data_IF_063639918799
#
_entry.id   IF_063639918799
#
_cell.length_a   1.000
_cell.length_b   1.000
_cell.length_c   1.000
_cell.angle_alpha   90.00
_cell.angle_beta   90.00
_cell.angle_gamma   90.00
#
_symmetry.space_group_name_H-M   'P 1'
#
loop_
_entity.id
_entity.type
_entity.pdbx_description
1 polymer ?
#
# COMPACT_ATOMS: atom_id res chain seq x y z
N UNK A 1 26.14 8.33 -3.20
CA UNK A 1 25.87 8.85 -4.38
C UNK A 1 24.91 7.73 -5.53
N UNK A 2 23.75 7.58 -5.63
CA UNK A 2 23.04 7.11 -6.94
C UNK A 2 22.43 7.75 -7.66
N UNK A 3 22.35 8.03 -8.49
CA UNK A 3 21.20 8.54 -9.91
C UNK A 3 20.21 7.66 -10.68
N UNK A 4 19.05 7.64 -11.02
CA UNK A 4 18.25 6.82 -11.08
C UNK A 4 17.13 7.45 -12.18
N UNK A 5 17.10 7.14 -13.07
CA UNK A 5 15.49 7.45 -13.60
C UNK A 5 14.41 6.92 -13.90
N UNK A 6 13.15 7.52 -13.20
CA UNK A 6 11.94 6.61 -13.23
C UNK A 6 11.05 7.10 -14.72
N UNK A 7 10.92 6.22 -15.99
CA UNK A 7 10.31 6.69 -17.26
C UNK A 7 8.81 6.94 -17.14
N UNK A 8 8.07 6.45 -16.48
CA UNK A 8 6.57 6.47 -16.58
C UNK A 8 6.85 7.55 -15.54
N UNK A 9 7.50 8.06 -14.51
CA UNK A 9 7.33 9.21 -14.05
C UNK A 9 8.03 10.34 -14.67
N UNK A 10 8.63 10.61 -15.73
CA UNK A 10 9.47 11.28 -16.22
C UNK A 10 10.17 12.00 -14.93
N UNK A 11 10.94 10.97 -13.81
CA UNK A 11 11.69 11.97 -12.75
C UNK A 11 12.76 11.18 -12.69
N UNK A 12 14.47 11.54 -12.13
CA UNK A 12 15.42 11.93 -11.50
C UNK A 12 15.50 11.46 -9.95
N UNK A 13 15.41 10.38 -9.21
CA UNK A 13 15.72 10.16 -8.07
C UNK A 13 17.16 10.14 -7.90
N UNK A 14 17.42 11.01 -7.15
CA UNK A 14 18.71 11.70 -6.73
C UNK A 14 19.52 11.54 -5.26
N UNK A 15 20.40 10.17 -5.01
CA UNK A 15 20.97 10.39 -3.54
C UNK A 15 21.48 11.40 -3.28
N UNK A 16 22.21 12.44 -2.53
CA UNK A 16 22.64 13.74 -2.51
C UNK A 16 23.56 13.32 -1.02
N UNK A 17 24.86 13.83 -1.15
CA UNK A 17 25.93 13.51 -0.54
C UNK A 17 25.24 13.39 1.34
N UNK A 18 24.50 13.91 1.70
CA UNK A 18 23.85 14.02 3.41
C UNK A 18 22.76 12.93 3.40
N UNK A 19 22.55 11.96 2.60
CA UNK A 19 22.12 10.97 2.07
C UNK A 19 20.56 10.76 2.39
N UNK A 20 20.00 12.20 1.61
CA UNK A 20 18.67 12.49 1.62
C UNK A 20 18.45 12.39 -0.29
N UNK A 21 17.25 11.97 -0.23
CA UNK A 21 16.43 11.59 -1.83
C UNK A 21 16.12 12.92 -2.25
N UNK A 22 16.35 12.89 -3.53
CA UNK A 22 15.25 13.98 -3.86
C UNK A 22 14.62 13.83 -5.74
N UNK A 23 13.53 14.19 -5.71
CA UNK A 23 12.90 13.44 -7.57
C UNK A 23 12.79 14.76 -7.68
N UNK A 24 13.25 14.70 -8.76
CA UNK A 24 13.48 15.69 -10.06
C UNK A 24 12.92 15.81 -11.09
N UNK A 25 12.00 16.49 -11.77
CA UNK A 25 11.03 16.58 -12.87
C UNK A 25 12.67 16.50 -13.92
N UNK A 26 12.21 15.31 -14.50
CA UNK A 26 12.82 15.29 -15.60
C UNK A 26 12.73 16.24 -16.85
N UNK A 27 11.97 17.00 -17.06
CA UNK A 27 11.43 18.18 -17.97
C UNK A 27 11.96 19.76 -17.74
N UNK A 28 11.18 19.87 -16.17
CA UNK A 28 11.69 21.42 -15.99
C UNK A 28 12.96 21.38 -14.50
N UNK A 29 13.47 20.22 -14.41
CA UNK A 29 14.62 19.83 -13.50
C UNK A 29 14.28 19.92 -12.32
N UNK A 30 12.95 20.54 -11.46
CA UNK A 30 12.05 21.18 -10.50
C UNK A 30 12.28 19.96 -9.75
N UNK A 31 12.70 20.15 -8.40
CA UNK A 31 12.47 19.42 -7.23
C UNK A 31 10.94 19.18 -6.54
N UNK A 32 10.71 18.22 -7.15
CA UNK A 32 9.14 17.72 -6.45
C UNK A 32 9.28 17.02 -5.54
N UNK A 33 9.86 16.30 -4.83
CA UNK A 33 10.20 15.94 -3.80
C UNK A 33 11.27 15.57 -2.90
N UNK A 34 11.47 16.10 -1.55
CA UNK A 34 13.38 15.91 -1.08
C UNK A 34 12.70 14.92 0.78
N UNK A 35 13.11 14.25 0.47
CA UNK A 35 13.15 13.36 1.89
C UNK A 35 14.68 12.80 2.29
N UNK A 36 14.39 12.18 3.77
CA UNK A 36 15.52 12.30 4.49
C UNK A 36 15.65 10.67 5.22
N UNK A 37 15.57 9.69 3.98
CA UNK A 37 15.19 8.15 4.46
C UNK A 37 16.47 7.35 5.49
N UNK A 38 15.71 6.84 6.59
CA UNK A 38 16.79 6.38 7.17
C UNK A 38 15.86 5.03 7.84
N UNK A 39 16.44 4.04 7.50
CA UNK A 39 15.59 2.73 8.12
C UNK A 39 16.63 2.97 10.05
N UNK A 40 17.95 2.76 9.77
CA UNK A 40 18.91 3.16 10.67
C UNK A 40 19.60 4.28 10.60
N UNK A 41 20.02 4.93 11.82
CA UNK A 41 20.74 6.15 11.63
C UNK A 41 22.25 5.81 11.66
N UNK A 42 22.34 6.70 10.16
CA UNK A 42 24.03 6.86 9.73
C UNK A 42 24.13 5.44 8.42
N UNK A 43 23.09 5.26 7.95
CA UNK A 43 22.74 3.94 7.03
C UNK A 43 22.88 4.72 6.01
N UNK A 44 23.44 4.46 4.74
CA UNK A 44 23.82 5.14 3.74
C UNK A 44 22.86 4.74 2.44
N UNK A 45 21.88 6.06 2.17
CA UNK A 45 21.08 5.62 1.18
C UNK A 45 21.22 5.16 -0.16
N UNK A 46 20.70 4.68 -0.91
CA UNK A 46 20.53 4.08 -2.24
C UNK A 46 19.76 4.30 -2.86
N UNK A 47 19.39 4.23 -3.94
CA UNK A 47 17.56 4.23 -4.95
C UNK A 47 18.18 3.95 -6.54
N UNK A 48 17.42 3.35 -6.62
CA UNK A 48 17.74 3.00 -8.31
C UNK A 48 16.21 2.25 -8.83
N UNK A 49 15.32 2.43 -9.65
CA UNK A 49 14.37 1.93 -10.45
C UNK A 49 14.96 0.50 -11.01
N UNK A 50 13.69 -0.08 -11.15
CA UNK A 50 13.97 -1.51 -11.78
C UNK A 50 13.10 -2.12 -13.00
N UNK A 51 13.24 -1.60 -14.38
CA UNK A 51 12.50 -1.41 -15.39
C UNK A 51 12.01 -2.55 -15.81
N UNK A 52 12.37 -4.23 -15.17
CA UNK A 52 11.58 -5.51 -15.75
C UNK A 52 10.98 -5.83 -14.70
N UNK A 53 10.42 -4.94 -13.86
CA UNK A 53 9.70 -5.02 -12.63
C UNK A 53 8.50 -3.89 -12.49
N UNK A 54 8.88 -2.37 -12.89
CA UNK A 54 8.12 -1.46 -12.56
C UNK A 54 8.65 -1.06 -11.33
N UNK A 55 9.64 -0.94 -10.56
CA UNK A 55 9.44 -0.62 -8.85
C UNK A 55 10.95 0.35 -8.55
N UNK A 56 11.01 0.73 -7.47
CA UNK A 56 11.80 1.41 -6.92
C UNK A 56 12.39 0.91 -5.97
N UNK A 57 13.78 0.52 -5.67
CA UNK A 57 14.29 -0.37 -4.82
C UNK A 57 15.15 1.12 -3.65
N UNK A 58 14.27 1.82 -2.56
CA UNK A 58 14.96 2.46 -1.83
C UNK A 58 16.18 1.50 -0.84
N UNK A 59 17.23 1.84 -0.41
CA UNK A 59 18.18 0.94 0.12
C UNK A 59 18.93 1.71 1.21
N UNK A 60 19.24 1.21 2.31
CA UNK A 60 20.42 2.02 3.08
C UNK A 60 21.30 1.57 3.24
N UNK A 61 21.78 1.11 4.70
CA UNK A 61 22.74 -0.35 4.83
C UNK A 61 22.19 -1.37 5.03
N UNK A 62 20.93 -1.21 5.59
CA UNK A 62 20.49 -2.48 6.66
C UNK A 62 19.05 -2.64 6.19
N UNK A 63 18.13 -1.70 5.37
CA UNK A 63 16.76 -2.42 5.12
C UNK A 63 16.54 -2.23 3.59
N UNK A 64 15.74 -2.89 3.40
CA UNK A 64 15.59 -2.83 1.64
C UNK A 64 13.44 -2.23 1.70
N UNK A 65 13.28 -1.40 1.13
CA UNK A 65 12.41 -0.49 0.90
C UNK A 65 12.13 -1.46 -0.79
N UNK A 66 10.74 -1.82 -1.55
CA UNK A 66 10.82 -1.79 -2.86
C UNK A 66 9.61 -1.42 -2.80
N UNK A 67 9.51 -0.19 -3.78
CA UNK A 67 7.55 0.36 -3.54
C UNK A 67 8.01 0.47 -5.64
N UNK A 68 5.99 0.01 -5.78
CA UNK A 68 5.46 1.01 -7.08
C UNK A 68 4.99 2.61 -7.03
N UNK A 69 4.98 3.06 -7.89
CA UNK A 69 4.17 5.14 -7.69
C UNK A 69 2.93 4.49 -7.55
N UNK A 70 2.37 5.65 -6.41
CA UNK A 70 1.04 5.35 -6.51
C UNK A 70 0.37 6.82 -6.68
N UNK A 71 -0.15 6.49 -8.23
CA UNK A 71 -1.11 7.49 -8.59
C UNK A 71 -0.24 8.79 -9.64
N UNK A 72 1.42 8.04 -9.89
CA UNK A 72 2.04 8.92 -10.24
C UNK A 72 3.11 9.49 -9.21
N UNK A 73 2.72 8.96 -8.21
CA UNK A 73 4.11 9.83 -6.99
C UNK A 73 4.78 8.71 -6.72
N UNK A 74 5.79 8.63 -5.91
CA UNK A 74 6.88 7.80 -4.89
C UNK A 74 6.07 8.67 -3.32
N UNK A 75 5.74 7.96 -2.62
CA UNK A 75 5.90 8.09 -1.12
C UNK A 75 7.57 7.88 -0.52
N UNK A 76 8.28 8.91 -0.38
CA UNK A 76 9.40 8.43 -0.07
C UNK A 76 9.17 8.45 1.85
N UNK A 77 8.84 9.64 2.28
CA UNK A 77 9.38 9.72 3.76
C UNK A 77 9.38 8.59 4.51
N UNK A 78 8.46 7.03 3.79
CA UNK A 78 8.06 5.94 4.47
C UNK A 78 8.87 4.87 4.10
N UNK A 79 9.42 4.89 2.52
CA UNK A 79 9.66 4.30 1.93
C UNK A 79 10.93 2.85 1.88
N UNK A 80 11.33 3.57 3.55
CA UNK A 80 12.35 3.21 4.48
C UNK A 80 11.76 2.53 5.82
N UNK A 81 10.59 2.48 6.41
CA UNK A 81 9.98 2.23 7.44
C UNK A 81 10.05 0.65 6.91
N UNK A 82 10.86 0.19 8.27
CA UNK A 82 10.26 -1.65 8.41
C UNK A 82 9.05 -1.74 9.50
N UNK A 83 8.28 -3.02 9.34
CA UNK A 83 7.43 -3.12 10.25
C UNK A 83 7.87 -2.75 11.57
N UNK A 84 6.87 -3.07 12.53
CA UNK A 84 6.99 -2.33 14.64
C UNK A 84 6.52 -3.54 14.84
N UNK A 85 7.28 -3.54 16.35
CA UNK A 85 6.97 -5.43 16.81
C UNK A 85 5.60 -5.14 17.99
N UNK A 86 5.46 -3.85 18.28
CA UNK A 86 4.13 -3.80 19.30
C UNK A 86 2.89 -2.54 18.87
N UNK A 87 1.74 -2.67 18.86
CA UNK A 87 0.84 -1.81 18.64
C UNK A 87 1.38 -0.34 19.12
N UNK A 88 1.76 -0.22 20.80
CA UNK A 88 2.18 1.41 21.19
C UNK A 88 3.80 1.88 20.30
N UNK A 89 4.47 1.18 19.52
CA UNK A 89 5.59 1.75 18.97
C UNK A 89 5.20 2.54 17.10
N UNK A 90 6.26 3.58 17.76
CA UNK A 90 5.80 4.82 16.85
C UNK A 90 6.25 4.22 15.41
N UNK A 91 4.85 4.38 14.16
CA UNK A 91 4.93 4.64 13.00
C UNK A 91 4.26 6.05 12.29
N UNK A 92 5.25 6.09 11.36
CA UNK A 92 5.23 6.96 9.99
C UNK A 92 3.66 6.54 9.26
N UNK A 93 3.16 7.48 8.74
CA UNK A 93 2.34 6.87 7.86
C UNK A 93 1.99 8.47 6.54
N UNK A 94 2.37 8.03 5.47
CA UNK A 94 2.31 9.13 4.60
C UNK A 94 1.15 9.11 3.48
N UNK A 95 0.29 10.17 3.75
CA UNK A 95 -0.87 10.11 2.91
C UNK A 95 -0.89 11.36 1.61
N UNK A 96 -0.72 11.24 0.25
CA UNK A 96 -1.23 12.24 -0.64
C UNK A 96 -1.99 13.54 0.21
N UNK A 97 -1.56 14.68 -0.27
CA UNK A 97 -2.59 15.91 0.13
C UNK A 97 -4.36 15.40 -0.62
N UNK A 98 -4.56 15.23 -1.53
CA UNK A 98 -6.02 14.93 -1.68
C UNK A 98 -7.02 14.26 -1.14
N UNK A 99 -6.04 12.99 -0.67
CA UNK A 99 -6.54 11.83 0.43
C UNK A 99 -6.50 12.46 1.83
N UNK A 100 -5.80 13.24 2.10
CA UNK A 100 -5.80 14.11 3.45
C UNK A 100 -6.44 15.06 4.00
N UNK A 101 -6.74 15.52 2.59
CA UNK A 101 -8.09 16.85 2.46
C UNK A 101 -9.39 15.80 2.48
N UNK A 102 -9.33 14.76 1.92
CA UNK A 102 -10.80 13.48 2.07
C UNK A 102 -11.30 13.72 3.68
N UNK A 103 -9.89 13.23 4.51
CA UNK A 103 -9.88 12.44 5.66
C UNK A 103 -10.11 13.42 6.07
N UNK A 104 -9.65 14.84 6.32
CA UNK A 104 -10.29 16.20 7.01
C UNK A 104 -11.85 16.65 7.05
N UNK A 105 -12.25 16.53 5.32
CA UNK A 105 -13.19 16.79 5.36
C UNK A 105 -14.72 16.15 5.98
N UNK A 106 -14.32 14.89 5.85
CA UNK A 106 -15.15 13.86 6.58
C UNK A 106 -15.15 14.18 8.32
N UNK A 107 -13.85 14.04 8.63
CA UNK A 107 -13.97 14.44 10.23
C UNK A 107 -14.45 15.60 10.46
N UNK A 108 -14.62 16.75 9.72
CA UNK A 108 -15.00 18.15 10.23
C UNK A 108 -16.51 18.16 9.61
N UNK A 109 -17.32 17.13 8.62
CA UNK A 109 -18.76 17.65 8.27
C UNK A 109 -19.24 16.07 8.39
N UNK A 110 -18.91 15.56 7.95
CA UNK A 110 -19.61 14.09 8.09
C UNK A 110 -19.76 13.07 8.87
N UNK A 111 -19.26 13.24 9.82
CA UNK A 111 -18.67 12.15 11.19
C UNK A 111 -18.40 12.61 12.57
N UNK A 112 -18.79 12.15 13.81
CA UNK A 112 -18.29 12.50 14.96
C UNK A 112 -17.00 11.37 15.59
N UNK A 113 -16.29 11.81 15.10
CA UNK A 113 -15.11 10.52 15.88
C UNK A 113 -14.08 11.85 17.20
N UNK A 114 -14.77 13.17 17.51
CA UNK A 114 -14.08 13.93 18.72
C UNK A 114 -13.58 13.20 19.61
N UNK A 115 -14.59 12.61 20.20
CA UNK A 115 -14.65 12.54 21.96
C UNK A 115 -14.06 10.74 21.42
N UNK A 116 -13.19 10.32 20.53
CA UNK A 116 -12.44 9.09 19.87
C UNK A 116 -11.05 9.18 20.73
N UNK A 117 -9.84 8.42 21.76
CA UNK A 117 -8.58 8.36 21.56
C UNK A 117 -7.61 8.72 20.33
N UNK A 118 -6.54 9.16 20.89
CA UNK A 118 -5.95 9.57 19.78
C UNK A 118 -6.45 10.12 18.76
N UNK A 119 -7.76 11.19 18.69
CA UNK A 119 -8.19 11.69 17.63
C UNK A 119 -7.79 12.92 17.92
N UNK A 120 -7.35 13.47 18.79
CA UNK A 120 -7.17 15.09 18.75
C UNK A 120 -5.07 15.15 18.21
N UNK A 121 -5.06 13.84 18.65
CA UNK A 121 -3.02 13.66 17.34
C UNK A 121 -3.04 14.04 16.70
N UNK A 122 -4.41 12.69 15.85
CA UNK A 122 -4.60 12.73 14.28
C UNK A 122 -4.98 13.81 13.69
N UNK A 123 -5.77 14.61 13.77
CA UNK A 123 -6.53 15.65 13.92
C UNK A 123 -5.66 17.08 13.47
N UNK A 124 -4.75 17.11 14.80
CA UNK A 124 -3.75 17.83 14.84
C UNK A 124 -3.02 17.95 13.45
N UNK A 125 -2.04 16.53 13.76
CA UNK A 125 -1.01 16.27 12.28
C UNK A 125 -1.25 16.55 10.89
N UNK A 126 -2.80 16.22 10.81
CA UNK A 126 -3.66 16.55 9.20
C UNK A 126 -3.26 17.52 9.59
N UNK A 127 -4.27 18.60 10.01
CA UNK A 127 -3.97 19.99 9.86
C UNK A 127 -2.86 20.92 9.64
N UNK A 128 -2.07 20.40 10.75
CA UNK A 128 -0.71 21.28 10.27
C UNK A 128 0.21 20.81 9.02
N UNK A 129 -0.23 19.01 8.52
CA UNK A 129 0.54 18.70 7.56
C UNK A 129 -0.12 19.44 6.39
N UNK A 130 -1.10 19.65 6.28
CA UNK A 130 -1.82 20.15 4.97
C UNK A 130 -1.75 22.07 5.16
N UNK A 131 -1.62 22.53 6.01
CA UNK A 131 -0.91 24.11 6.42
C UNK A 131 0.33 23.77 5.41
N UNK A 132 1.28 23.15 6.13
CA UNK A 132 2.61 23.44 6.00
C UNK A 132 2.66 22.99 4.43
N UNK A 133 2.39 21.96 3.67
CA UNK A 133 2.22 21.61 2.03
C UNK A 133 1.48 22.82 1.69
N UNK A 134 0.53 23.68 1.78
CA UNK A 134 0.22 24.87 1.02
C UNK A 134 1.06 26.03 0.46
N UNK A 135 2.24 25.76 1.60
CA UNK A 135 2.77 26.87 1.67
C UNK A 135 3.93 26.75 0.61
N UNK A 136 4.37 25.65 0.56
CA UNK A 136 5.87 24.55 -0.30
C UNK A 136 5.48 24.68 -1.82
N UNK A 137 3.69 24.40 -1.96
CA UNK A 137 3.15 24.06 -3.30
C UNK A 137 2.51 25.31 -3.99
N UNK A 138 2.02 26.15 -3.63
CA UNK A 138 1.85 27.46 -3.76
C UNK A 138 1.91 28.07 -5.07
N UNK A 139 3.14 27.72 -5.74
CA UNK A 139 4.08 27.90 -7.36
C UNK A 139 4.00 27.20 -8.18
N UNK A 140 3.51 25.90 -7.86
CA UNK A 140 3.91 24.81 -9.05
C UNK A 140 3.32 23.50 -9.30
N UNK A 141 2.14 23.22 -9.92
CA UNK A 141 0.99 22.52 -9.82
C UNK A 141 1.82 21.14 -9.71
N UNK A 142 3.09 20.51 -10.00
CA UNK A 142 3.94 19.67 -10.53
C UNK A 142 4.32 18.98 -8.88
N UNK A 143 4.82 20.09 -8.11
CA UNK A 143 5.12 19.94 -6.76
C UNK A 143 3.87 19.92 -6.26
N UNK A 144 3.12 20.28 -5.83
CA UNK A 144 1.59 20.31 -6.03
C UNK A 144 1.15 18.58 -5.78
N UNK A 145 1.31 18.07 -6.84
CA UNK A 145 0.87 16.56 -7.48
C UNK A 145 1.99 15.78 -6.00
N UNK A 146 3.00 16.05 -5.96
CA UNK A 146 3.97 15.33 -5.01
C UNK A 146 3.81 15.38 -3.84
N UNK A 147 3.06 16.41 -3.58
CA UNK A 147 3.13 16.95 -1.58
C UNK A 147 2.08 15.79 -1.15
N UNK A 148 2.90 15.59 0.40
CA UNK A 148 2.68 14.72 1.05
C UNK A 148 2.16 15.30 2.70
N UNK A 149 1.19 14.40 3.41
CA UNK A 149 1.15 15.00 4.63
C UNK A 149 1.55 13.52 5.37
N UNK A 150 2.49 13.73 6.51
CA UNK A 150 2.92 12.99 7.11
C UNK A 150 2.32 12.55 8.50
N UNK A 151 1.96 11.41 9.31
CA UNK A 151 1.84 11.16 10.34
C UNK A 151 3.22 10.68 11.31
N UNK A 152 3.18 10.71 12.46
CA UNK A 152 4.18 10.08 13.34
C UNK A 152 3.87 9.69 14.77
N UNK A 153 2.64 9.01 15.09
CA UNK A 153 2.08 8.36 15.91
C UNK A 153 2.02 7.27 16.07
N UNK A 154 1.87 6.49 17.46
CA UNK A 154 1.72 5.36 18.10
C UNK A 154 0.53 4.45 17.18
N UNK A 155 1.16 2.92 16.45
CA UNK A 155 0.31 2.15 15.19
C UNK A 155 -1.12 1.76 15.93
N UNK A 156 -1.50 1.86 17.32
CA UNK A 156 -2.35 1.45 18.22
C UNK A 156 -3.37 2.48 17.50
N UNK A 157 -2.75 4.07 17.89
CA UNK A 157 -3.71 5.30 18.02
C UNK A 157 -4.58 5.66 16.03
N UNK A 158 -3.28 4.96 15.26
CA UNK A 158 -3.98 5.35 14.06
C UNK A 158 -4.81 4.64 13.45
N UNK A 159 -4.59 3.08 13.83
CA UNK A 159 -5.44 1.96 13.86
C UNK A 159 -7.03 2.56 14.53
N UNK A 160 -6.68 2.36 15.23
CA UNK A 160 -8.15 3.05 16.26
C UNK A 160 -8.98 4.09 15.67
N UNK A 161 -8.14 5.04 14.98
CA UNK A 161 -8.87 6.43 14.82
C UNK A 161 -9.26 5.94 13.41
N UNK A 162 -8.92 5.33 12.56
CA UNK A 162 -8.97 4.75 11.29
C UNK A 162 -10.20 4.05 11.22
N UNK A 163 -10.10 2.94 12.02
CA UNK A 163 -10.56 2.05 12.16
C UNK A 163 -11.78 2.26 12.99
N UNK A 164 -12.34 3.56 13.73
CA UNK A 164 -13.39 4.26 13.82
C UNK A 164 -13.94 5.30 13.05
N UNK A 165 -13.08 5.45 12.09
CA UNK A 165 -14.00 6.73 10.84
C UNK A 165 -14.48 5.52 10.01
N UNK A 166 -13.74 4.59 9.63
CA UNK A 166 -14.42 3.33 9.11
C UNK A 166 -15.98 2.81 9.45
N UNK A 167 -15.94 2.87 10.48
CA UNK A 167 -17.24 2.44 11.36
C UNK A 167 -18.21 3.72 11.39
N UNK A 168 -18.02 4.83 11.25
CA UNK A 168 -19.28 5.52 10.68
C UNK A 168 -19.52 6.29 9.96
N UNK A 169 -18.32 5.67 8.87
CA UNK A 169 -18.44 5.92 7.82
C UNK A 169 -19.71 5.15 6.95
N UNK A 170 -19.52 4.14 7.41
CA UNK A 170 -20.84 3.15 7.45
C UNK A 170 -22.01 3.20 7.63
N UNK A 171 -21.91 3.50 8.76
CA UNK A 171 -23.34 4.44 9.50
C UNK A 171 -24.25 5.51 8.38
N UNK A 172 -23.77 6.35 7.81
CA UNK A 172 -24.22 7.23 7.56
C UNK A 172 -24.48 7.05 5.83
N UNK A 173 -24.82 6.00 5.34
CA UNK A 173 -24.84 5.49 4.11
C UNK A 173 -24.84 6.25 3.05
N UNK A 174 -23.73 6.81 3.05
CA UNK A 174 -23.48 7.90 1.97
C UNK A 174 -21.78 7.53 0.71
N UNK A 175 -21.89 7.61 -0.14
CA UNK A 175 -20.72 7.75 -0.62
C UNK A 175 -19.70 8.62 -0.63
N UNK A 176 -18.52 8.72 0.35
CA UNK A 176 -17.56 9.45 0.59
C UNK A 176 -16.37 8.79 0.27
N UNK A 177 -15.77 9.49 -0.18
CA UNK A 177 -14.62 8.98 -0.67
C UNK A 177 -13.51 8.78 0.28
N UNK A 178 -13.29 9.39 1.71
CA UNK A 178 -12.48 9.42 2.86
C UNK A 178 -12.96 7.56 3.47
N UNK A 179 -14.09 6.84 2.63
CA UNK A 179 -13.72 5.57 3.14
C UNK A 179 -12.55 4.75 2.76
N UNK A 180 -12.48 5.21 1.59
CA UNK A 180 -11.52 3.82 0.52
C UNK A 180 -10.21 5.07 1.03
N UNK A 181 -9.65 5.85 1.63
CA UNK A 181 -8.42 6.56 2.36
C UNK A 181 -8.13 5.86 3.35
N UNK A 182 -9.33 6.06 4.65
CA UNK A 182 -9.56 5.08 5.53
C UNK A 182 -8.93 3.60 5.82
N UNK A 183 -9.68 3.01 4.62
CA UNK A 183 -9.66 1.62 4.46
C UNK A 183 -8.09 1.53 4.29
N UNK A 184 -7.64 2.76 3.04
CA UNK A 184 -6.07 1.88 3.04
C UNK A 184 -5.14 1.81 4.05
N UNK A 185 -5.25 2.87 4.69
CA UNK A 185 -4.66 3.32 6.38
C UNK A 185 -4.60 2.00 6.66
N UNK A 186 -5.94 1.44 7.23
CA UNK A 186 -6.04 0.64 7.76
C UNK A 186 -5.20 -0.74 7.22
N UNK A 187 -4.98 -1.24 6.16
CA UNK A 187 -4.70 -2.03 5.41
C UNK A 187 -3.20 -2.05 5.08
N UNK A 188 -2.67 -0.60 5.39
CA UNK A 188 -0.65 -0.61 5.14
C UNK A 188 -0.46 -1.06 6.64
N UNK A 189 -1.77 -0.16 7.96
CA UNK A 189 -0.86 -0.36 9.21
C UNK A 189 -1.18 -1.80 9.46
N UNK A 190 -1.71 -2.38 8.54
CA UNK A 190 -2.00 -4.18 9.02
C UNK A 190 -0.65 -4.90 8.67
N UNK A 191 0.37 -4.59 7.64
CA UNK A 191 1.02 -4.85 6.89
C UNK A 191 2.54 -4.47 8.11
N UNK A 192 2.52 -3.33 8.87
CA UNK A 192 2.97 -2.53 9.81
C UNK A 192 3.22 -3.34 10.91
N UNK A 193 2.51 -4.32 11.40
CA UNK A 193 3.00 -4.89 12.89
C UNK A 193 3.15 -6.39 12.48
N UNK A 194 4.43 -6.83 12.74
CA UNK A 194 4.75 -7.89 12.58
C UNK A 194 4.11 -8.88 13.29
N UNK A 195 3.57 -9.17 14.48
CA UNK A 195 2.64 -10.16 14.92
C UNK A 195 1.42 -10.09 14.42
N UNK A 196 0.53 -9.03 13.59
CA UNK A 196 -0.37 -9.04 13.21
C UNK A 196 -0.93 -9.47 11.58
N UNK A 197 0.16 -10.35 11.13
CA UNK A 197 0.32 -10.78 9.42
C UNK A 197 -1.75 -11.91 9.38
N UNK A 198 -2.73 -11.40 9.08
CA UNK A 198 -3.39 -12.08 9.20
C UNK A 198 -3.28 -13.18 7.90
N UNK A 199 -3.43 -14.70 8.60
CA UNK A 199 -3.77 -15.85 7.71
C UNK A 199 -4.93 -15.97 7.74
N UNK A 200 -4.84 -15.97 6.03
CA UNK A 200 -5.95 -16.03 4.97
C UNK A 200 -6.60 -16.40 4.95
N UNK A 201 -6.67 -17.92 5.60
CA UNK A 201 -6.90 -19.09 5.57
C UNK A 201 -7.43 -19.78 4.76
N UNK A 202 -6.32 -19.24 3.56
CA UNK A 202 -6.64 -20.18 2.40
C UNK A 202 -6.34 -21.99 2.12
N UNK A 203 -7.50 -22.06 1.39
CA UNK A 203 -7.49 -24.22 1.18
C UNK A 203 -8.89 -24.22 1.67
N UNK A 204 -9.63 -25.69 0.87
CA UNK A 204 -10.58 -26.30 0.99
C UNK A 204 -11.46 -26.18 2.67
N UNK A 205 -12.06 -25.64 2.98
CA UNK A 205 -13.62 -26.02 4.22
C UNK A 205 -12.68 -24.95 5.25
N UNK A 206 -11.96 -23.91 4.82
CA UNK A 206 -11.49 -23.11 5.88
C UNK A 206 -12.51 -21.97 5.32
N UNK A 207 -12.85 -20.77 6.37
CA UNK A 207 -13.64 -19.87 6.64
C UNK A 207 -13.08 -18.79 6.43
N UNK A 208 -12.81 -17.99 5.08
CA UNK A 208 -12.02 -16.80 4.95
C UNK A 208 -12.71 -15.60 5.70
N UNK A 209 -12.03 -14.85 6.71
CA UNK A 209 -12.89 -13.65 7.28
C UNK A 209 -12.97 -12.45 5.86
N UNK A 210 -13.89 -11.91 5.61
CA UNK A 210 -14.22 -11.37 4.69
C UNK A 210 -14.02 -9.84 4.42
N UNK A 211 -13.33 -9.20 6.18
CA UNK A 211 -12.73 -8.19 6.47
C UNK A 211 -11.53 -8.15 5.90
N UNK A 212 -10.84 -9.15 5.41
CA UNK A 212 -9.26 -9.27 4.89
C UNK A 212 -9.07 -9.29 3.55
N UNK A 213 -10.50 -9.51 2.70
CA UNK A 213 -10.79 -9.16 1.52
C UNK A 213 -11.21 -7.82 0.69
N UNK A 214 -10.95 -6.92 1.99
CA UNK A 214 -11.19 -5.36 1.62
C UNK A 214 -9.80 -5.25 0.84
N UNK A 215 -8.39 -5.89 1.04
CA UNK A 215 -7.37 -5.90 0.55
C UNK A 215 -7.44 -6.44 -0.54
N UNK A 216 -6.60 -5.98 -2.00
CA UNK A 216 -6.78 -6.68 -3.46
C UNK A 216 -5.71 -7.60 -3.46
N UNK A 217 -4.83 -7.42 -2.65
CA UNK A 217 -3.77 -8.28 -2.36
C UNK A 217 -3.62 -9.32 -1.51
N UNK A 218 -4.87 -9.47 -0.84
CA UNK A 218 -5.32 -10.92 0.15
C UNK A 218 -5.62 -11.42 -0.81
N UNK A 219 -7.17 -10.57 -1.61
CA UNK A 219 -7.84 -11.54 -2.39
C UNK A 219 -6.97 -12.13 -3.28
N UNK A 220 -6.00 -11.80 -4.03
CA UNK A 220 -5.33 -12.07 -5.18
C UNK A 220 -4.38 -13.29 -4.32
N UNK A 221 -4.31 -13.20 -3.01
CA UNK A 221 -3.30 -14.70 -2.39
C UNK A 221 -4.28 -16.15 -2.11
N UNK A 222 -5.60 -15.61 -2.32
CA UNK A 222 -6.56 -16.95 -2.02
C UNK A 222 -6.74 -17.60 -3.24
N UNK A 223 -6.14 -17.05 -4.59
CA UNK A 223 -6.08 -17.94 -6.06
C UNK A 223 -4.95 -19.33 -5.84
N UNK A 224 -4.16 -19.17 -5.00
CA UNK A 224 -2.93 -20.17 -4.91
C UNK A 224 -3.36 -22.06 -5.65
N UNK A 225 -5.05 -21.76 -5.06
CA UNK A 225 -5.15 -23.22 -5.24
C UNK A 225 -6.31 -23.19 -6.43
N UNK A 226 -6.48 -21.78 -7.04
CA UNK A 226 -7.49 -21.58 -8.44
C UNK A 226 -7.52 -22.71 -9.45
N UNK A 227 -8.31 -23.13 -10.02
CA UNK A 227 -7.81 -24.82 -10.81
C UNK A 227 -8.04 -24.29 -12.40
N UNK A 228 -8.12 -23.09 -12.78
CA UNK A 228 -8.23 -22.51 -14.34
C UNK A 228 -7.04 -21.79 -14.74
N UNK A 229 -5.58 -22.26 -14.37
CA UNK A 229 -4.69 -21.48 -14.33
C UNK A 229 -4.51 -21.48 -15.99
N UNK A 230 -5.28 -22.03 -17.25
CA UNK A 230 -5.12 -21.81 -18.75
C UNK A 230 -6.16 -20.56 -18.78
N UNK A 231 -7.23 -20.33 -18.09
CA UNK A 231 -8.26 -19.27 -18.32
C UNK A 231 -7.51 -17.31 -18.90
N UNK A 232 -7.66 -17.23 -19.94
CA UNK A 232 -6.70 -15.90 -20.20
C UNK A 232 -7.51 -14.64 -19.44
N UNK A 233 -8.89 -14.43 -19.13
CA UNK A 233 -9.14 -14.01 -18.34
C UNK A 233 -9.81 -13.69 -16.57
N UNK A 234 -10.25 -15.17 -16.32
CA UNK A 234 -9.98 -15.61 -14.90
C UNK A 234 -8.77 -15.90 -14.40
N UNK A 235 -7.66 -15.33 -14.89
CA UNK A 235 -6.62 -15.44 -13.82
C UNK A 235 -6.32 -14.90 -12.62
N UNK A 236 -5.49 -14.74 -11.48
CA UNK A 236 -6.03 -14.44 -10.17
C UNK A 236 -5.94 -12.76 -10.48
N UNK A 237 -5.16 -12.40 -11.27
CA UNK A 237 -4.89 -10.89 -11.26
C UNK A 237 -6.44 -9.77 -11.09
N UNK A 238 -6.93 -10.64 -12.68
CA UNK A 238 -8.66 -9.86 -12.98
C UNK A 238 -8.85 -10.06 -12.04
N UNK A 239 -8.93 -11.69 -11.29
CA UNK A 239 -9.95 -11.96 -10.30
C UNK A 239 -10.03 -11.42 -9.29
N UNK A 240 -9.13 -10.74 -8.39
CA UNK A 240 -8.99 -9.85 -7.30
C UNK A 240 -9.53 -8.43 -7.73
N UNK A 241 -9.06 -7.97 -8.92
CA UNK A 241 -9.19 -6.35 -9.51
C UNK A 241 -11.06 -6.86 -9.50
N UNK A 242 -11.36 -7.46 -9.97
CA UNK A 242 -12.93 -7.37 -9.99
C UNK A 242 -13.20 -7.48 -8.36
N UNK A 243 -12.99 -8.09 -7.65
CA UNK A 243 -13.45 -7.68 -6.38
C UNK A 243 -13.95 -9.53 -5.93
N UNK A 244 -13.02 -10.55 -6.37
CA UNK A 244 -13.25 -11.65 -5.76
C UNK A 244 -12.41 -12.17 -5.22
N UNK A 245 -12.71 -13.27 -4.72
CA UNK A 245 -11.93 -13.73 -3.62
C UNK A 245 -12.12 -15.12 -3.76
N UNK A 246 -11.24 -16.42 -3.91
CA UNK A 246 -11.44 -17.84 -4.83
C UNK A 246 -11.87 -18.30 -2.61
N UNK A 247 -12.60 -19.04 -2.77
CA UNK A 247 -13.38 -19.69 -1.81
C UNK A 247 -13.83 -21.15 -1.45
N UNK A 248 -13.18 -22.45 -1.85
CA UNK A 248 -13.04 -23.41 -2.56
C UNK A 248 -13.71 -24.23 -1.53
N UNK A 249 -14.92 -25.34 -1.56
CA UNK A 249 -15.00 -25.79 -0.70
C UNK A 249 -14.46 -27.01 -0.80
N UNK A 250 -14.11 -27.45 -2.06
CA UNK A 250 -13.07 -28.90 -1.86
C UNK A 250 -12.07 -28.60 -3.16
N UNK A 251 -11.32 -29.55 -3.15
CA UNK A 251 -10.41 -29.08 -4.56
C UNK A 251 -11.14 -29.46 -5.22
N UNK A 252 -10.30 -28.79 -6.45
CA UNK A 252 -10.70 -28.11 -7.75
C UNK A 252 -12.15 -27.29 -8.21
N UNK A 253 -13.00 -27.16 -6.66
CA UNK A 253 -13.82 -25.72 -6.45
C UNK A 253 -13.10 -24.19 -7.08
N UNK A 254 -14.28 -24.27 -8.01
CA UNK A 254 -14.00 -22.20 -8.83
C UNK A 254 -14.76 -21.64 -8.11
N UNK A 255 -15.06 -21.77 -7.01
CA UNK A 255 -15.79 -20.97 -6.58
C UNK A 255 -15.62 -19.31 -6.55
N UNK A 256 -15.77 -18.47 -6.57
CA UNK A 256 -15.45 -16.97 -6.36
C UNK A 256 -16.23 -16.23 -5.66
N UNK A 257 -16.45 -15.28 -4.36
CA UNK A 257 -16.99 -14.48 -3.79
C UNK A 257 -16.65 -12.81 -3.75
N UNK A 258 -17.42 -12.20 -3.99
CA UNK A 258 -17.06 -10.69 -4.01
C UNK A 258 -16.67 -10.17 -2.67
N UNK A 259 -15.74 -9.43 -2.17
CA UNK A 259 -16.12 -8.59 -0.71
C UNK A 259 -17.04 -8.05 -0.58
N UNK A 260 -17.92 -7.32 -1.15
CA UNK A 260 -18.38 -6.33 -1.26
C UNK A 260 -20.21 -6.34 -1.55
N UNK A 261 -20.58 -7.19 -2.51
CA UNK A 261 -22.13 -7.52 -2.47
C UNK A 261 -21.92 -9.22 -2.26
N UNK A 262 -20.78 -10.37 -1.72
CA UNK A 262 -21.46 -11.31 -1.21
C UNK A 262 -21.91 -12.27 -2.75
N UNK A 263 -21.73 -11.59 -3.65
CA UNK A 263 -22.70 -12.74 -4.95
C UNK A 263 -21.07 -13.80 -5.28
N UNK A 264 -21.75 -14.62 -5.24
CA UNK A 264 -21.11 -16.30 -5.38
C UNK A 264 -21.17 -16.72 -6.74
N UNK A 265 -19.87 -16.61 -7.49
CA UNK A 265 -19.77 -17.31 -8.69
C UNK A 265 -19.27 -18.60 -8.83
N UNK A 266 -19.53 -19.72 -9.69
CA UNK A 266 -19.05 -21.12 -9.74
C UNK A 266 -18.95 -21.46 -11.40
N UNK A 267 -18.49 -22.32 -11.92
CA UNK A 267 -18.65 -22.93 -13.23
C UNK A 267 -18.00 -21.77 -13.77
N UNK A 268 -16.96 -20.98 -13.78
CA UNK A 268 -15.93 -20.14 -14.77
C UNK A 268 -15.69 -20.60 -15.94
N UNK A 269 -16.07 -20.25 -17.64
CA UNK A 269 -15.63 -20.27 -18.42
C UNK A 269 -14.56 -19.75 -18.93
N UNK A 270 -13.91 -20.14 -19.94
CA UNK A 270 -12.47 -19.47 -20.53
C UNK A 270 -13.07 -18.42 -21.16
N UNK A 271 -13.92 -17.82 -21.52
CA UNK A 271 -14.45 -16.95 -22.08
C UNK A 271 -14.82 -15.55 -21.10
N UNK A 272 -15.00 -16.01 -19.66
CA UNK A 272 -15.80 -15.36 -18.67
C UNK A 272 -14.53 -13.81 -18.18
N UNK A 273 -14.84 -12.84 -18.18
CA UNK A 273 -14.59 -11.49 -17.97
C UNK A 273 -15.23 -11.49 -16.64
N UNK A 274 -14.15 -11.51 -15.35
CA UNK A 274 -14.98 -11.13 -13.95
C UNK A 274 -15.66 -10.05 -13.77
N UNK A 275 -14.93 -8.70 -14.25
CA UNK A 275 -15.84 -7.72 -14.49
C UNK A 275 -17.48 -7.47 -14.76
N UNK A 276 -17.48 -8.24 -16.38
CA UNK A 276 -18.49 -8.48 -17.32
C UNK A 276 -19.60 -9.20 -16.22
N UNK A 277 -19.32 -10.44 -15.28
CA UNK A 277 -19.95 -11.59 -15.10
C UNK A 277 -20.38 -10.63 -13.67
N UNK A 278 -19.68 -10.19 -13.01
CA UNK A 278 -19.70 -9.19 -11.79
C UNK A 278 -20.93 -8.25 -11.48
N UNK A 279 -20.93 -7.48 -13.22
CA UNK A 279 -22.04 -6.50 -13.03
C UNK A 279 -23.35 -7.61 -13.52
N UNK A 280 -23.20 -8.53 -14.65
CA UNK A 280 -24.34 -9.12 -15.05
C UNK A 280 -24.87 -9.93 -14.30
N UNK A 281 -24.01 -10.72 -12.40
CA UNK A 281 -24.46 -11.29 -12.03
C UNK A 281 -25.06 -10.29 -10.65
N UNK A 282 -24.19 -9.26 -10.34
CA UNK A 282 -24.57 -7.91 -8.86
C UNK A 282 -24.81 -7.04 -9.28
N UNK A 283 -25.95 -6.57 -10.31
CA UNK A 283 -25.13 -4.99 -11.38
C UNK A 283 -25.57 -3.78 -9.92
N UNK A 284 -26.28 -4.27 -8.98
CA UNK A 284 -26.12 -3.17 -7.64
C UNK A 284 -25.20 -3.51 -6.88
N UNK A 285 -24.02 -3.86 -6.85
CA UNK A 285 -22.89 -4.02 -5.94
C UNK A 285 -22.04 -2.89 -6.15
N UNK A 286 -21.87 -2.02 -4.88
CA UNK A 286 -21.51 -0.97 -4.53
C UNK A 286 -20.02 -0.74 -5.32
N UNK A 287 -19.25 -2.26 -5.42
CA UNK A 287 -17.88 -1.96 -5.94
C UNK A 287 -18.12 -1.82 -7.64
N UNK A 288 -19.12 -2.57 -8.21
CA UNK A 288 -19.52 -2.41 -9.51
C UNK A 288 -19.72 -1.30 -10.05
N UNK A 289 -20.27 -0.57 -9.52
CA UNK A 289 -21.31 0.59 -9.67
C UNK A 289 -19.86 2.19 -9.62
N UNK A 290 -18.88 1.47 -8.89
CA UNK A 290 -17.47 2.71 -8.73
C UNK A 290 -17.92 3.35 -7.45
N UNK A 291 -18.61 2.96 -6.79
CA UNK A 291 -18.63 3.86 -5.14
C UNK A 291 -17.21 3.60 -4.25
N UNK A 292 -17.06 4.67 -3.43
CA UNK A 292 -16.35 4.31 -2.37
C UNK A 292 -16.06 2.89 -1.62
N UNK A 293 -15.82 2.16 -1.76
CA UNK A 293 -15.97 0.87 -1.07
C UNK A 293 -15.02 1.07 -0.14
N UNK A 294 -14.61 -0.26 1.19
CA UNK A 294 -13.73 -0.69 1.19
C UNK A 294 -12.10 -0.56 0.94
N UNK A 295 -12.07 -1.05 -0.47
CA UNK A 295 -11.49 -1.85 -1.62
C UNK A 295 -10.30 -1.31 -1.45
N UNK A 296 -9.03 -1.79 -1.24
CA UNK A 296 -7.89 -1.39 -0.94
C UNK A 296 -7.00 -1.99 -2.30
N UNK A 297 -6.71 -0.95 -3.48
CA UNK A 297 -6.47 -1.53 -4.58
C UNK A 297 -4.20 -2.23 -4.38
N UNK A 298 -4.67 -3.06 -5.37
CA UNK A 298 -2.61 -3.72 -5.35
C UNK A 298 -1.52 -2.60 -5.27
N UNK A 299 -2.39 -1.75 -6.09
CA UNK A 299 -1.27 -0.16 -6.20
C UNK A 299 -0.82 0.23 -4.51
N UNK A 300 -1.88 0.28 -4.20
CA UNK A 300 -1.78 0.87 -3.01
C UNK A 300 -1.01 -0.07 -1.91
N UNK A 301 -0.85 -0.80 -1.83
CA UNK A 301 0.05 -2.09 -1.16
C UNK A 301 1.08 -2.21 -1.49
N UNK A 302 1.60 -2.40 -3.25
CA UNK A 302 2.64 -1.86 -3.28
C UNK A 302 3.62 -0.63 -3.41
N UNK A 303 2.67 0.59 -3.25
CA UNK A 303 3.27 1.58 -3.08
C UNK A 303 3.58 2.21 -1.35
N UNK A 304 3.10 1.02 -0.82
CA UNK A 304 2.73 1.27 1.16
C UNK A 304 3.76 0.30 1.36
N UNK A 305 3.95 -0.60 1.01
CA UNK A 305 5.06 -2.04 0.97
C UNK A 305 6.22 -1.61 2.45
N UNK A 306 6.04 -1.98 3.66
CA UNK A 306 6.74 -2.36 4.69
C UNK A 306 8.82 -2.69 4.32
N UNK A 307 9.71 -1.41 4.76
CA UNK A 307 11.02 -2.15 4.47
C UNK A 307 11.29 -3.52 5.34
N UNK A 308 12.55 -4.37 4.37
CA UNK A 308 12.86 -5.91 4.96
C UNK A 308 13.96 -5.41 4.87
N UNK A 309 14.14 -6.03 6.52
CA UNK A 309 15.61 -6.17 7.05
C UNK A 309 15.99 -7.74 6.52
N UNK A 310 17.45 -7.79 5.66
CA UNK A 310 17.80 -9.08 5.86
C UNK A 310 18.28 -10.02 7.31
N UNK A 311 18.66 -9.25 8.15
CA UNK A 311 19.54 -9.27 9.50
C UNK A 311 17.79 -8.85 10.32
N UNK A 312 18.24 -9.44 11.53
CA UNK A 312 17.62 -8.83 12.94
C UNK A 312 17.52 -7.84 12.89
N UNK A 313 16.83 -7.15 13.23
CA UNK A 313 16.60 -5.01 13.70
C UNK A 313 17.85 -4.72 14.06
N UNK A 314 18.38 -5.49 15.35
CA UNK A 314 19.43 -5.37 16.28
C UNK A 314 21.20 -5.47 15.18
N UNK A 315 20.96 -6.28 14.30
CA UNK A 315 22.19 -6.19 13.43
C UNK A 315 22.74 -5.40 13.02
N UNK A 316 24.44 -5.11 13.10
CA UNK A 316 25.28 -4.34 12.48
C UNK A 316 25.65 -4.97 11.31
N UNK A 317 25.46 -5.87 10.45
CA UNK A 317 25.66 -6.82 9.19
C UNK A 317 24.74 -5.59 8.36
N UNK A 318 25.70 -5.68 7.04
CA UNK A 318 25.12 -4.68 6.37
C UNK A 318 25.44 -5.30 4.80
N UNK A 319 23.64 -4.46 4.18
CA UNK A 319 23.44 -4.90 2.85
C UNK A 319 24.96 -4.53 2.18
N UNK A 320 25.17 -5.58 0.88
CA UNK A 320 26.57 -5.71 0.07
C UNK A 320 25.80 -5.52 -1.15
N UNK A 321 24.83 -6.15 -1.19
CA UNK A 321 23.74 -6.30 -2.95
C UNK A 321 23.10 -6.67 -2.75
N UNK A 322 22.17 -6.09 -3.20
CA UNK A 322 20.49 -6.07 -3.80
C UNK A 322 20.13 -6.10 -5.23
N UNK A 323 18.80 -6.45 -5.27
CA UNK A 323 18.62 -6.64 -6.84
C UNK A 323 17.04 -7.98 -7.30
N UNK A 324 17.08 -7.87 -8.29
CA UNK A 324 16.03 -8.70 -9.00
C UNK A 324 16.80 -9.71 -9.83
N UNK A 325 16.76 -10.88 -10.01
CA UNK A 325 17.16 -12.01 -10.96
C UNK A 325 16.77 -12.01 -12.24
N UNK A 326 16.74 -13.50 -12.57
CA UNK A 326 16.07 -13.89 -14.06
C UNK A 326 14.54 -14.07 -13.74
N UNK A 327 14.43 -13.89 -12.20
CA UNK A 327 12.82 -14.41 -12.25
C UNK A 327 12.50 -12.94 -11.08
N UNK A 328 11.42 -11.75 -11.93
CA UNK A 328 11.29 -10.59 -11.41
C UNK A 328 10.60 -10.55 -10.40
N UNK A 329 9.87 -11.67 -10.14
CA UNK A 329 9.42 -11.66 -8.47
C UNK A 329 9.94 -11.71 -7.53
N UNK A 330 10.87 -12.27 -7.86
CA UNK A 330 11.68 -12.07 -5.99
C UNK A 330 12.91 -11.60 -6.29
N UNK A 331 12.67 -10.40 -5.08
CA UNK A 331 14.09 -9.47 -4.94
C UNK A 331 14.65 -10.47 -3.76
N UNK A 332 15.76 -9.96 -3.92
CA UNK A 332 17.31 -11.15 -3.42
C UNK A 332 18.27 -9.01 -2.88
N UNK A 333 18.33 -10.04 -1.37
CA UNK A 333 19.70 -8.97 -0.68
C UNK A 333 20.32 -9.62 -0.10
N UNK A 334 21.84 -9.45 -0.02
CA UNK A 334 23.15 -10.29 0.34
C UNK A 334 24.01 -9.66 1.20
N UNK A 335 23.81 -9.80 2.99
CA UNK A 335 24.65 -8.97 3.38
C UNK A 335 26.45 -9.35 3.62
N UNK A 336 26.90 -8.48 4.12
CA UNK A 336 28.70 -8.61 3.93
C UNK A 336 29.24 -10.05 5.03
N UNK A 337 28.61 -10.42 5.68
CA UNK A 337 28.93 -11.76 6.37
C UNK A 337 27.85 -12.78 5.67
N UNK A 338 27.76 -12.67 4.65
CA UNK A 338 26.41 -13.85 3.52
C UNK A 338 26.06 -14.63 3.55
N UNK A 339 24.80 -13.46 4.57
CA UNK A 339 22.90 -13.75 4.32
C UNK A 339 22.60 -13.32 3.59
N UNK A 340 21.84 -14.40 3.02
CA UNK A 340 21.26 -14.02 1.70
C UNK A 340 19.66 -14.13 1.89
N UNK A 341 18.81 -12.87 1.45
CA UNK A 341 17.62 -13.33 1.89
C UNK A 341 16.84 -12.47 0.52
N UNK A 342 15.38 -13.78 0.54
CA UNK A 342 14.74 -13.46 -1.06
C UNK A 342 13.62 -13.17 -0.43
N UNK A 343 12.22 -12.18 -1.07
CA UNK A 343 11.29 -11.66 -0.89
C UNK A 343 10.34 -11.87 -1.88
N UNK A 344 9.29 -12.18 -2.27
CA UNK A 344 8.43 -12.41 -3.00
C UNK A 344 7.88 -10.73 -3.47
#
# INVERSE_FOLDING_TARGET
>A
RSLSYHPALNAILAVTSRGSIKVIDGTSGATLQSSALQAKPGGRVRCQYFPAVDKVLFVDDYAVGCRKDLNGILLLDTALQPPVAKPEDMVQLELPVTEAQQMLSACQEKIDVSNMEGYQLFISQLKEGLKNTSHETAANHKVAKWATVTFHLPHHVLKLVAGTIVSELKKINQNVAAMSVASSIMDRLSYLLSSARPELGVGPGRSVDRSLMYSEANRRETFTSWPHAGYRWAQPDPMAQAGFYHQPASTGDDRAMCFTCSVCLVCWEPTDEPWSEHERHSPNCPFVKGEHTQNVPLSVTLATSPAQFPSSPDSSDKIACYGFGSCPQFLAAATKRGKICIWD
#
